data_IF_223895232131
#
_entry.id   IF_223895232131
#
_cell.length_a   1.000
_cell.length_b   1.000
_cell.length_c   1.000
_cell.angle_alpha   90.00
_cell.angle_beta   90.00
_cell.angle_gamma   90.00
#
_symmetry.space_group_name_H-M   'P 1'
#
loop_
_entity.id
_entity.type
_entity.pdbx_description
1 polymer ?
#
# COMPACT_ATOMS: atom_id res chain seq x y z
N UNK A 1 5.04 -21.91 6.28
CA UNK A 1 6.26 -21.46 5.07
C UNK A 1 7.00 -20.13 5.78
N UNK A 2 8.28 -20.26 5.88
CA UNK A 2 8.75 -19.46 6.19
C UNK A 2 9.39 -18.38 5.05
N UNK A 3 9.30 -17.47 4.64
CA UNK A 3 9.70 -16.53 3.75
C UNK A 3 11.09 -16.47 4.25
N UNK A 4 11.96 -16.60 3.75
CA UNK A 4 13.53 -16.34 4.03
C UNK A 4 13.20 -14.69 3.12
N UNK A 5 13.38 -13.91 4.02
CA UNK A 5 14.10 -12.51 3.87
C UNK A 5 14.81 -11.86 3.24
N UNK A 6 15.14 -12.31 1.98
CA UNK A 6 15.76 -12.14 1.17
C UNK A 6 16.47 -10.74 1.96
N UNK A 7 17.91 -11.01 2.83
CA UNK A 7 18.18 -9.15 3.55
C UNK A 7 19.22 -8.86 2.18
N UNK A 8 19.02 -7.47 2.37
CA UNK A 8 19.84 -6.97 1.05
C UNK A 8 21.47 -7.08 1.48
N UNK A 9 21.58 -7.30 -0.07
CA UNK A 9 23.31 -7.79 -0.07
C UNK A 9 23.90 -6.46 0.57
N UNK A 10 25.11 -7.13 1.51
CA UNK A 10 26.01 -6.29 2.72
C UNK A 10 27.02 -6.17 1.50
N UNK A 11 27.06 -5.56 0.46
CA UNK A 11 28.26 -4.74 -0.24
C UNK A 11 27.44 -4.42 -1.58
N UNK A 12 28.35 -2.91 -1.78
CA UNK A 12 27.79 -2.32 -2.70
C UNK A 12 27.71 -2.57 -4.34
N UNK A 13 27.26 -2.33 -5.27
CA UNK A 13 27.33 -2.25 -6.46
C UNK A 13 29.00 -2.77 -6.94
N UNK A 14 28.63 -4.18 -8.18
CA UNK A 14 30.47 -4.00 -9.01
C UNK A 14 31.34 -3.27 -9.30
N UNK A 15 32.74 -2.99 -9.00
CA UNK A 15 33.29 -1.95 -9.46
C UNK A 15 33.57 -2.59 -10.58
N UNK A 16 33.78 -1.19 -11.76
CA UNK A 16 33.73 -1.50 -13.02
C UNK A 16 35.85 -2.15 -13.14
N UNK A 17 35.29 -3.52 -14.17
CA UNK A 17 36.35 -4.01 -14.95
C UNK A 17 37.58 -2.82 -15.23
N UNK A 18 38.81 -2.68 -15.22
CA UNK A 18 39.58 -1.78 -15.61
C UNK A 18 39.83 -2.18 -17.14
N UNK A 19 40.13 -3.15 -17.51
CA UNK A 19 40.75 -3.96 -18.41
C UNK A 19 39.97 -3.81 -19.76
N UNK A 20 40.11 -3.82 -21.01
CA UNK A 20 39.23 -4.14 -22.44
C UNK A 20 39.23 -5.19 -22.26
N UNK A 21 38.13 -5.79 -23.28
CA UNK A 21 37.47 -6.81 -23.37
C UNK A 21 38.65 -7.74 -24.36
N UNK A 22 39.04 -9.03 -24.05
CA UNK A 22 40.07 -9.28 -25.29
C UNK A 22 39.77 -10.35 -26.10
N UNK A 23 38.36 -10.44 -26.30
CA UNK A 23 37.94 -11.25 -27.01
C UNK A 23 35.82 -10.80 -27.21
N UNK A 24 35.40 -11.27 -28.25
CA UNK A 24 33.81 -11.22 -28.81
C UNK A 24 32.78 -12.13 -27.45
N UNK A 25 33.45 -13.17 -26.77
CA UNK A 25 33.20 -13.30 -25.83
C UNK A 25 33.25 -12.80 -24.31
N UNK A 26 34.02 -11.86 -24.11
CA UNK A 26 34.55 -11.19 -23.05
C UNK A 26 33.76 -9.11 -23.47
N UNK A 27 33.79 -9.33 -24.71
CA UNK A 27 32.56 -7.75 -24.84
C UNK A 27 31.46 -8.39 -24.38
N UNK A 28 30.63 -9.33 -24.79
CA UNK A 28 29.42 -9.81 -24.56
C UNK A 28 29.13 -9.97 -23.40
N UNK A 29 29.78 -10.28 -22.34
CA UNK A 29 29.70 -10.45 -21.07
C UNK A 29 30.27 -9.07 -20.79
N UNK A 30 30.64 -8.31 -20.96
CA UNK A 30 30.71 -7.07 -20.45
C UNK A 30 29.89 -6.79 -19.33
N UNK A 31 30.15 -6.24 -17.70
CA UNK A 31 29.40 -5.96 -17.03
C UNK A 31 28.94 -7.03 -16.46
N UNK A 32 28.65 -8.19 -17.04
CA UNK A 32 27.60 -9.56 -16.55
C UNK A 32 27.28 -9.33 -14.77
N UNK A 33 28.82 -8.89 -13.78
CA UNK A 33 28.66 -8.85 -12.55
C UNK A 33 27.43 -7.66 -12.07
N UNK A 34 27.38 -6.55 -12.91
CA UNK A 34 26.16 -5.87 -12.52
C UNK A 34 24.86 -6.45 -12.98
N UNK A 35 24.70 -7.06 -14.18
CA UNK A 35 23.59 -7.39 -14.51
C UNK A 35 23.23 -8.69 -13.72
N UNK A 36 24.14 -9.80 -13.08
CA UNK A 36 23.75 -10.49 -12.64
C UNK A 36 23.43 -9.91 -10.69
N UNK A 37 24.06 -9.01 -10.40
CA UNK A 37 23.27 -8.47 -8.96
C UNK A 37 21.83 -7.60 -9.40
N UNK A 38 21.73 -7.25 -10.44
CA UNK A 38 20.81 -6.43 -10.79
C UNK A 38 19.56 -7.28 -10.70
N UNK A 39 19.50 -8.69 -11.86
CA UNK A 39 18.62 -9.78 -11.42
C UNK A 39 18.50 -10.52 -10.60
N UNK A 40 19.27 -10.36 -9.54
CA UNK A 40 19.59 -11.14 -8.05
C UNK A 40 18.53 -10.25 -7.33
N UNK A 41 17.99 -9.36 -7.43
CA UNK A 41 17.39 -8.51 -6.88
C UNK A 41 15.64 -9.18 -6.81
N UNK A 42 15.17 -8.92 -5.53
CA UNK A 42 13.84 -9.45 -5.51
C UNK A 42 12.67 -8.52 -6.53
N UNK A 43 12.01 -9.17 -7.03
CA UNK A 43 10.47 -9.03 -7.54
C UNK A 43 9.77 -7.83 -6.57
N UNK A 44 9.70 -6.96 -7.36
CA UNK A 44 8.53 -5.51 -6.67
C UNK A 44 7.47 -6.36 -6.37
N UNK A 45 7.11 -6.34 -5.23
CA UNK A 45 5.37 -7.32 -4.43
C UNK A 45 4.02 -6.53 -5.39
N UNK A 46 3.87 -6.83 -5.71
CA UNK A 46 1.92 -6.31 -5.72
C UNK A 46 1.62 -5.43 -4.61
N UNK A 47 1.42 -5.59 -3.54
CA UNK A 47 0.94 -5.28 -2.35
C UNK A 47 1.87 -5.60 -1.08
N UNK A 48 1.94 -5.03 -0.01
CA UNK A 48 2.36 -5.51 1.38
C UNK A 48 1.08 -6.81 2.17
N UNK A 49 1.09 -8.18 2.34
CA UNK A 49 0.58 -8.68 3.30
C UNK A 49 -0.01 -7.43 4.75
N UNK A 50 0.94 -7.10 5.23
CA UNK A 50 0.49 -6.30 6.49
C UNK A 50 -0.83 -4.90 5.84
N UNK A 51 -0.25 -4.19 4.96
CA UNK A 51 -0.85 -3.58 3.78
C UNK A 51 -2.34 -4.11 3.82
N UNK A 52 -2.43 -5.01 3.32
CA UNK A 52 -3.55 -5.82 3.11
C UNK A 52 -4.71 -6.10 4.47
N UNK A 53 -4.22 -6.96 5.22
CA UNK A 53 -4.36 -6.69 6.45
C UNK A 53 -5.04 -5.81 7.28
N UNK A 54 -4.32 -4.93 7.64
CA UNK A 54 -4.43 -3.43 7.57
C UNK A 54 -5.91 -2.54 7.39
N UNK A 55 -5.82 -2.64 6.15
CA UNK A 55 -7.25 -2.84 5.45
C UNK A 55 -8.40 -3.33 6.04
N UNK A 56 -8.30 -4.55 6.17
CA UNK A 56 -9.57 -5.01 6.41
C UNK A 56 -9.49 -4.65 7.75
N UNK A 57 -9.14 -4.66 9.06
CA UNK A 57 -9.47 -4.13 10.25
C UNK A 57 -9.69 -2.78 10.33
N UNK A 58 -9.42 -1.93 9.04
CA UNK A 58 -9.62 -0.35 9.19
C UNK A 58 -11.13 -0.37 8.79
N UNK A 59 -11.66 -1.23 8.09
CA UNK A 59 -12.92 -1.93 7.06
C UNK A 59 -13.69 -2.71 8.61
N UNK A 60 -13.31 -3.02 9.49
CA UNK A 60 -13.69 -3.56 10.51
C UNK A 60 -13.71 -2.40 11.89
N UNK A 61 -13.17 -2.02 11.91
CA UNK A 61 -13.20 -0.71 12.57
C UNK A 61 -14.10 0.63 12.40
N UNK A 62 -14.33 0.71 10.89
CA UNK A 62 -15.70 1.50 10.39
C UNK A 62 -16.95 0.87 10.90
N UNK A 63 -16.94 -0.55 10.44
CA UNK A 63 -18.45 -1.43 11.00
C UNK A 63 -18.54 -1.22 12.33
N UNK A 64 -17.62 -1.32 12.96
CA UNK A 64 -17.97 -1.43 14.85
C UNK A 64 -18.57 0.30 15.17
N UNK A 65 -18.00 1.09 14.63
CA UNK A 65 -17.98 2.94 14.57
C UNK A 65 -19.77 3.01 14.04
N UNK A 66 -20.05 2.14 13.56
CA UNK A 66 -21.30 2.36 12.51
C UNK A 66 -22.49 1.59 13.29
N UNK A 67 -21.97 0.47 14.34
CA UNK A 67 -23.31 -0.65 14.68
C UNK A 67 -24.17 0.29 15.36
N UNK A 68 -24.32 1.84 16.06
CA UNK A 68 -25.13 2.02 16.63
C UNK A 68 -26.10 2.75 15.61
N UNK A 69 -25.70 3.21 14.47
CA UNK A 69 -26.59 4.16 13.18
C UNK A 69 -27.35 3.02 12.08
N UNK A 70 -28.51 2.53 12.52
CA UNK A 70 -28.96 1.40 12.25
C UNK A 70 -29.62 2.30 10.42
N UNK A 71 -29.53 4.02 10.38
CA UNK A 71 -29.72 4.32 9.34
C UNK A 71 -28.78 4.63 8.36
N UNK A 72 -27.51 4.68 8.90
CA UNK A 72 -25.99 4.16 8.02
C UNK A 72 -26.03 3.09 7.07
N UNK A 73 -26.22 1.81 8.02
CA UNK A 73 -26.09 0.02 7.82
C UNK A 73 -27.31 0.37 6.53
N UNK A 74 -28.63 0.54 6.65
CA UNK A 74 -29.81 0.74 5.90
C UNK A 74 -29.24 1.21 4.27
N UNK A 75 -28.53 2.42 4.47
CA UNK A 75 -28.11 2.76 3.21
C UNK A 75 -26.70 2.15 2.51
N UNK A 76 -26.11 1.20 2.95
CA UNK A 76 -25.21 0.58 2.55
C UNK A 76 -25.42 -1.00 1.78
N UNK A 77 -26.84 -1.44 2.22
CA UNK A 77 -26.65 -2.78 1.84
C UNK A 77 -27.80 -2.82 0.42
N UNK A 78 -28.17 -1.68 -0.01
CA UNK A 78 -29.30 -1.50 -0.92
C UNK A 78 -30.87 -2.18 -0.84
N UNK A 79 -31.58 -1.83 -1.75
CA UNK A 79 -32.86 -2.29 -1.02
C UNK A 79 -33.10 -4.11 -1.19
N UNK A 80 -32.14 -4.66 -2.12
CA UNK A 80 -32.31 -5.86 -2.39
C UNK A 80 -31.64 -6.67 -1.66
N UNK A 81 -30.87 -6.34 -0.77
CA UNK A 81 -30.31 -6.42 0.66
C UNK A 81 -30.83 -7.01 1.52
N UNK A 82 -31.87 -5.36 1.74
CA UNK A 82 -32.90 -5.85 2.75
C UNK A 82 -33.54 -6.78 2.73
N UNK A 83 -34.58 -6.98 1.39
CA UNK A 83 -35.42 -8.12 1.38
C UNK A 83 -34.52 -9.44 1.67
N UNK A 84 -33.35 -9.39 1.14
CA UNK A 84 -32.61 -11.07 2.09
C UNK A 84 -32.12 -11.28 3.24
N UNK A 85 -32.55 -9.79 4.19
CA UNK A 85 -32.31 -9.97 5.51
C UNK A 85 -30.92 -10.05 5.29
N UNK A 86 -30.23 -9.15 4.73
CA UNK A 86 -28.56 -8.76 5.19
C UNK A 86 -28.39 -7.89 6.04
N UNK A 87 -29.09 -7.24 6.00
CA UNK A 87 -28.94 -5.69 7.05
C UNK A 87 -28.94 -6.57 8.43
N UNK A 88 -29.71 -6.97 8.72
CA UNK A 88 -29.79 -7.80 9.89
C UNK A 88 -28.71 -8.42 10.80
N UNK A 89 -27.75 -9.07 9.36
CA UNK A 89 -26.64 -9.88 9.46
C UNK A 89 -25.64 -8.98 9.16
N UNK A 90 -25.44 -8.01 8.42
CA UNK A 90 -24.37 -7.00 8.79
C UNK A 90 -24.52 -6.00 10.24
N UNK A 91 -25.76 -5.70 10.25
CA UNK A 91 -26.44 -5.17 12.00
C UNK A 91 -25.46 -5.95 12.83
N UNK A 92 -25.82 -7.20 12.92
CA UNK A 92 -25.13 -7.60 13.97
C UNK A 92 -23.59 -8.44 14.42
N UNK A 93 -23.00 -8.55 12.73
CA UNK A 93 -21.72 -8.09 13.08
C UNK A 93 -21.16 -7.04 13.39
N UNK A 94 -21.64 -5.72 13.09
CA UNK A 94 -21.36 -4.39 13.79
C UNK A 94 -21.43 -4.21 15.04
N UNK A 95 -22.26 -5.12 15.65
CA UNK A 95 -22.51 -5.04 16.81
C UNK A 95 -21.81 -6.12 17.74
N UNK A 96 -21.04 -7.28 17.60
CA UNK A 96 -19.81 -7.90 17.86
C UNK A 96 -18.52 -7.26 17.60
N UNK A 97 -18.32 -6.62 16.69
CA UNK A 97 -16.91 -5.90 16.37
C UNK A 97 -16.93 -4.65 17.18
N UNK A 98 -18.18 -3.76 17.84
CA UNK A 98 -18.42 -3.17 18.54
C UNK A 98 -18.05 -3.31 20.20
N UNK A 99 -18.43 -4.71 20.26
CA UNK A 99 -18.15 -5.42 21.96
C UNK A 99 -17.12 -5.59 21.83
N UNK A 100 -16.39 -6.23 20.42
CA UNK A 100 -14.84 -6.37 20.44
C UNK A 100 -14.11 -5.11 20.18
N UNK A 101 -14.57 -3.97 20.10
CA UNK A 101 -13.56 -2.54 19.43
C UNK A 101 -11.79 -3.23 19.60
N UNK A 102 -11.82 -3.23 21.29
CA UNK A 102 -10.34 -3.31 21.59
C UNK A 102 -9.68 -4.15 21.07
N UNK A 103 -10.15 -5.51 20.68
CA UNK A 103 -9.24 -6.72 19.83
C UNK A 103 -8.99 -6.02 18.53
N UNK A 104 -9.97 -5.36 17.96
CA UNK A 104 -9.90 -5.11 16.67
C UNK A 104 -8.71 -3.87 16.27
N UNK A 105 -8.48 -3.11 17.25
CA UNK A 105 -7.65 -2.30 17.62
C UNK A 105 -5.93 -2.63 17.75
N UNK A 106 -6.20 -3.66 18.47
CA UNK A 106 -4.96 -4.09 19.25
C UNK A 106 -3.88 -4.85 17.69
N UNK A 107 -5.07 -5.31 17.05
CA UNK A 107 -5.20 -6.37 15.53
C UNK A 107 -4.14 -5.06 14.34
N UNK A 108 -5.41 -3.88 14.35
CA UNK A 108 -4.86 -2.84 13.99
C UNK A 108 -3.40 -2.30 14.03
N UNK A 109 -2.80 -2.24 15.14
CA UNK A 109 -1.86 -1.78 15.54
C UNK A 109 -1.00 -2.86 15.22
N UNK A 110 -0.81 -3.94 15.73
CA UNK A 110 0.08 -5.21 14.91
C UNK A 110 0.33 -5.15 13.59
N UNK A 111 -1.04 -4.88 12.60
CA UNK A 111 -0.69 -5.22 11.68
C UNK A 111 0.17 -3.38 10.90
N UNK A 112 -0.15 -2.39 11.73
CA UNK A 112 0.27 -1.28 10.96
C UNK A 112 1.98 -1.22 11.56
N UNK A 113 2.61 -1.53 12.88
CA UNK A 113 3.66 -2.02 13.27
C UNK A 113 4.55 -3.26 12.16
N UNK A 114 4.04 -4.08 11.88
CA UNK A 114 4.37 -5.00 10.66
C UNK A 114 4.38 -4.07 9.46
N UNK A 115 3.32 -3.41 8.60
CA UNK A 115 3.66 -2.49 7.42
C UNK A 115 4.82 -1.35 7.91
N UNK A 116 5.06 -0.51 8.80
CA UNK A 116 6.33 0.27 9.04
C UNK A 116 7.62 -0.91 8.90
N UNK A 117 7.29 -1.66 9.45
CA UNK A 117 8.83 -2.63 9.13
C UNK A 117 8.87 -2.82 7.83
N UNK A 118 7.30 -3.64 6.67
CA UNK A 118 7.72 -3.50 5.39
C UNK A 118 8.59 -2.73 4.49
N UNK A 119 7.76 -1.22 4.99
CA UNK A 119 8.41 0.18 4.37
C UNK A 119 9.54 0.26 4.17
N UNK A 120 10.47 0.13 5.55
CA UNK A 120 12.01 0.11 5.56
C UNK A 120 12.55 -0.63 4.83
N UNK A 121 12.27 -2.04 4.58
CA UNK A 121 12.78 -2.95 3.94
C UNK A 121 12.64 -2.59 2.14
N UNK A 122 11.38 -1.94 1.98
CA UNK A 122 11.18 -1.74 0.52
C UNK A 122 11.85 -0.46 0.14
N UNK A 123 12.06 0.57 1.45
CA UNK A 123 12.91 1.88 1.32
C UNK A 123 14.40 1.29 1.12
N UNK A 124 14.90 0.73 1.61
CA UNK A 124 16.02 -0.13 1.21
C UNK A 124 16.31 -0.54 0.38
N UNK A 125 15.79 -0.86 -0.40
CA UNK A 125 15.51 -1.75 -1.86
C UNK A 125 15.34 -0.79 -3.13
N UNK A 126 14.63 0.16 -2.74
CA UNK A 126 14.33 1.32 -3.39
C UNK A 126 15.90 2.16 -3.58
N UNK A 127 16.45 2.65 -2.46
CA UNK A 127 18.10 3.11 -2.15
C UNK A 127 19.26 2.18 -2.71
N UNK A 128 18.91 1.13 -2.72
CA UNK A 128 20.25 0.50 -3.49
C UNK A 128 19.91 -0.06 -4.98
N UNK A 129 18.72 0.36 -5.65
CA UNK A 129 18.51 0.54 -6.80
C UNK A 129 18.56 1.87 -7.30
N UNK A 130 18.49 3.03 -6.53
CA UNK A 130 18.95 4.46 -6.81
C UNK A 130 20.83 4.32 -7.26
N UNK A 131 21.37 3.49 -6.56
CA UNK A 131 23.03 3.30 -7.05
C UNK A 131 23.24 2.80 -8.02
N UNK A 132 22.41 1.92 -8.38
CA UNK A 132 22.59 1.19 -9.40
C UNK A 132 22.79 1.47 -10.92
N UNK A 133 22.26 2.82 -11.01
CA UNK A 133 22.53 3.76 -12.35
C UNK A 133 23.84 4.48 -12.15
N UNK A 134 24.33 4.99 -11.23
CA UNK A 134 25.48 5.70 -10.47
C UNK A 134 26.93 4.71 -11.18
N UNK A 135 26.61 3.49 -10.42
CA UNK A 135 27.62 2.45 -10.71
C UNK A 135 27.82 1.69 -12.38
N UNK A 136 26.57 1.88 -12.94
CA UNK A 136 26.75 1.46 -13.94
C UNK A 136 26.99 2.24 -15.29
N UNK A 137 27.42 3.51 -14.80
CA UNK A 137 27.45 5.02 -15.61
C UNK A 137 29.16 4.32 -16.21
N UNK A 138 30.28 4.00 -15.28
CA UNK A 138 31.44 3.60 -14.78
C UNK A 138 31.53 3.21 -15.36
N UNK A 139 30.82 1.22 -15.96
CA UNK A 139 30.69 0.91 -16.47
C UNK A 139 30.62 1.03 -17.85
N UNK A 140 29.26 2.13 -18.77
CA UNK A 140 29.91 2.64 -19.63
C UNK A 140 30.58 3.50 -20.26
N UNK A 141 31.00 4.65 -19.22
CA UNK A 141 32.54 5.25 -19.79
C UNK A 141 33.55 4.59 -20.13
N UNK A 142 33.71 3.16 -19.36
CA UNK A 142 35.09 2.61 -19.54
C UNK A 142 34.76 1.88 -21.12
N UNK A 143 33.76 1.37 -21.58
CA UNK A 143 33.04 0.75 -22.68
C UNK A 143 32.92 1.84 -23.79
N UNK A 144 33.24 3.02 -23.60
CA UNK A 144 33.12 4.10 -24.80
C UNK A 144 34.61 4.45 -25.17
N UNK A 145 35.42 4.02 -23.98
CA UNK A 145 36.69 4.81 -23.89
C UNK A 145 37.31 3.38 -24.79
N UNK A 146 36.99 2.38 -24.25
CA UNK A 146 37.18 1.00 -24.76
C UNK A 146 37.24 0.73 -26.61
N UNK A 147 35.55 1.17 -26.75
CA UNK A 147 35.44 1.33 -28.22
C UNK A 147 36.07 2.76 -29.14
N UNK A 148 37.25 3.28 -28.24
CA UNK A 148 37.62 4.46 -29.03
C UNK A 148 39.14 4.30 -29.20
N UNK A 149 39.73 3.24 -28.62
CA UNK A 149 41.21 2.51 -28.53
C UNK A 149 41.25 1.89 -29.65
N UNK A 150 42.56 2.45 -30.31
CA UNK A 150 42.63 2.28 -32.39
C UNK A 150 43.52 0.39 -32.04
N UNK A 151 43.40 -0.17 -31.14
CA UNK A 151 43.75 -1.56 -30.97
C UNK A 151 43.16 -2.43 -30.78
N UNK A 152 41.78 -2.31 -30.69
CA UNK A 152 40.53 -3.36 -31.06
C UNK A 152 40.04 -3.89 -32.19
N UNK A 153 39.80 -5.05 -32.03
CA UNK A 153 38.94 -5.75 -33.17
C UNK A 153 38.10 -5.48 -33.67
N UNK A 154 37.51 -5.17 -34.80
CA UNK A 154 36.18 -4.18 -34.95
C UNK A 154 34.60 -5.16 -34.51
N UNK A 155 35.20 -6.72 -34.77
CA UNK A 155 34.79 -7.49 -33.98
C UNK A 155 34.12 -7.41 -32.59
N UNK A 156 35.30 -7.89 -31.92
CA UNK A 156 35.03 -6.79 -30.40
C UNK A 156 34.50 -5.71 -30.10
N UNK A 157 34.55 -4.96 -30.80
CA UNK A 157 33.97 -3.61 -31.41
C UNK A 157 32.69 -3.38 -31.20
N UNK A 158 32.08 -4.34 -32.09
CA UNK A 158 30.62 -4.20 -32.64
C UNK A 158 30.28 -4.72 -30.99
N UNK A 159 30.67 -5.91 -30.19
CA UNK A 159 30.09 -6.67 -29.64
C UNK A 159 30.01 -5.96 -27.90
N UNK A 160 31.00 -5.10 -28.02
CA UNK A 160 30.98 -4.13 -27.02
C UNK A 160 29.40 -3.27 -27.12
N UNK A 161 29.68 -2.52 -28.33
CA UNK A 161 28.24 -1.60 -28.64
C UNK A 161 27.05 -2.26 -28.66
N UNK A 162 26.96 -3.34 -28.90
CA UNK A 162 25.93 -4.33 -28.65
C UNK A 162 25.04 -4.48 -27.50
N UNK A 163 26.44 -4.93 -26.22
CA UNK A 163 25.98 -5.02 -24.96
C UNK A 163 26.00 -3.71 -24.45
N UNK A 164 26.78 -2.67 -24.64
CA UNK A 164 26.58 -1.20 -24.09
C UNK A 164 25.08 -0.62 -24.45
N UNK A 165 24.27 -0.75 -25.46
CA UNK A 165 23.03 -0.50 -25.96
C UNK A 165 22.00 -1.88 -24.30
N UNK A 166 22.20 -2.87 -24.58
CA UNK A 166 21.59 -3.39 -23.89
C UNK A 166 21.62 -3.36 -21.98
N UNK A 167 23.27 -2.65 -21.99
CA UNK A 167 22.97 -1.92 -20.47
C UNK A 167 22.29 -0.74 -20.03
N UNK A 168 22.34 -0.31 -20.90
CA UNK A 168 21.27 0.83 -21.20
C UNK A 168 20.26 1.00 -21.22
N UNK A 169 19.48 -0.07 -21.90
CA UNK A 169 18.12 -0.31 -21.48
C UNK A 169 17.79 -1.49 -20.33
N UNK A 170 18.86 -2.22 -19.40
CA UNK A 170 18.89 -2.57 -18.28
C UNK A 170 19.06 -1.18 -17.24
N UNK A 171 19.52 -0.30 -17.22
CA UNK A 171 19.65 1.04 -16.70
C UNK A 171 17.90 1.31 -16.56
N UNK A 172 17.55 1.20 -17.60
CA UNK A 172 16.16 1.90 -17.67
C UNK A 172 14.99 1.09 -16.60
N UNK A 173 15.09 0.02 -16.98
CA UNK A 173 14.22 -1.55 -16.01
C UNK A 173 14.56 -0.96 -14.34
N UNK A 174 15.92 -1.14 -13.96
CA UNK A 174 16.54 -0.76 -12.89
C UNK A 174 15.49 0.89 -12.32
N UNK A 175 15.39 1.89 -13.01
CA UNK A 175 15.24 2.65 -12.64
C UNK A 175 13.20 2.58 -12.51
N UNK A 176 12.90 1.80 -13.52
CA UNK A 176 11.55 1.81 -13.39
C UNK A 176 10.99 0.70 -12.02
N UNK A 177 11.90 -0.54 -11.89
CA UNK A 177 11.82 -0.67 -10.73
C UNK A 177 11.72 -0.17 -9.31
N UNK A 178 13.05 0.96 -8.80
CA UNK A 178 13.25 1.99 -8.22
C UNK A 178 11.68 2.48 -7.92
N UNK A 179 11.05 3.22 -8.91
CA UNK A 179 10.13 4.17 -9.18
C UNK A 179 8.86 2.93 -8.53
N UNK A 180 8.94 1.73 -8.77
CA UNK A 180 7.47 1.05 -8.30
C UNK A 180 8.21 0.95 -6.97
N UNK A 181 8.94 0.32 -6.50
CA UNK A 181 9.39 0.22 -4.81
C UNK A 181 9.02 1.31 -4.15
N UNK A 182 9.25 2.53 -4.47
CA UNK A 182 9.39 4.20 -3.69
C UNK A 182 7.46 4.02 -4.30
N UNK A 183 6.82 3.74 -5.06
CA UNK A 183 5.23 3.91 -5.08
C UNK A 183 4.57 3.20 -3.96
N UNK A 184 5.17 1.82 -3.33
CA UNK A 184 4.92 1.28 -2.29
C UNK A 184 4.87 1.49 -0.93
N UNK A 185 6.19 2.35 -0.88
CA UNK A 185 7.18 3.24 0.37
C UNK A 185 5.85 4.34 0.65
N UNK A 186 5.16 4.96 -0.68
CA UNK A 186 4.30 5.90 -0.81
C UNK A 186 2.80 5.86 -0.26
N UNK A 187 2.60 4.66 -0.56
CA UNK A 187 1.16 3.71 -0.74
C UNK A 187 1.06 3.70 0.51
N UNK A 188 2.17 2.87 1.37
CA UNK A 188 2.33 2.33 2.56
C UNK A 188 2.19 3.12 4.10
N UNK A 189 2.87 4.21 3.48
CA UNK A 189 3.13 5.85 4.82
C UNK A 189 1.83 6.14 4.55
N UNK A 190 0.96 7.01 3.36
CA UNK A 190 0.06 7.33 3.37
C UNK A 190 -1.20 6.32 4.11
N UNK A 191 -0.75 4.93 4.27
CA UNK A 191 -1.90 3.93 4.89
C UNK A 191 -1.66 3.88 6.59
N UNK A 192 -0.70 4.32 6.94
CA UNK A 192 -0.20 4.61 8.31
C UNK A 192 -0.97 5.45 8.44
N UNK A 193 -0.53 6.60 7.84
CA UNK A 193 -0.85 8.12 8.15
C UNK A 193 -2.57 8.09 8.57
N UNK A 194 -3.47 7.41 7.94
CA UNK A 194 -5.03 7.45 7.64
C UNK A 194 -5.27 6.79 8.94
N UNK A 195 -4.61 5.62 9.06
CA UNK A 195 -4.82 4.74 10.17
C UNK A 195 -4.37 5.41 11.72
N UNK A 196 -3.22 6.15 11.89
CA UNK A 196 -3.18 7.00 12.57
C UNK A 196 -4.24 8.31 13.14
N UNK A 197 -4.27 8.67 12.10
CA UNK A 197 -5.38 9.97 12.23
C UNK A 197 -7.10 9.21 12.61
N UNK A 198 -7.24 7.91 12.08
CA UNK A 198 -8.31 7.36 12.62
C UNK A 198 -7.95 7.42 14.00
N UNK A 199 -7.22 6.60 14.58
CA UNK A 199 -6.92 6.22 15.55
C UNK A 199 -6.56 7.07 16.84
N UNK A 200 -6.26 8.68 16.32
CA UNK A 200 -5.75 9.50 17.56
C UNK A 200 -6.71 10.57 17.41
N UNK A 201 -7.65 10.80 16.48
CA UNK A 201 -9.40 11.78 16.45
C UNK A 201 -9.99 10.91 16.62
N UNK A 202 -10.35 10.26 15.35
CA UNK A 202 -12.02 9.66 15.44
C UNK A 202 -12.23 8.59 16.62
N UNK A 203 -11.25 7.79 16.90
CA UNK A 203 -11.29 7.12 17.60
C UNK A 203 -11.83 7.07 19.43
N UNK A 204 -10.94 8.46 19.99
CA UNK A 204 -11.50 9.05 20.98
C UNK A 204 -12.80 9.86 21.09
N UNK A 205 -12.76 10.56 20.02
CA UNK A 205 -14.47 11.62 20.01
C UNK A 205 -15.49 10.28 20.06
N UNK A 206 -15.57 8.79 19.68
CA UNK A 206 -16.57 8.02 19.54
C UNK A 206 -16.49 7.38 20.85
N UNK A 207 -15.31 7.49 21.65
CA UNK A 207 -15.21 6.55 22.79
C UNK A 207 -15.96 7.75 23.70
N UNK A 208 -15.86 9.23 23.92
CA UNK A 208 -16.24 9.86 24.28
C UNK A 208 -18.25 10.33 24.44
N UNK A 209 -18.38 9.71 22.79
CA UNK A 209 -20.14 10.14 22.26
C UNK A 209 -20.53 8.89 23.25
N UNK A 210 -19.65 7.83 22.33
CA UNK A 210 -20.61 6.13 23.52
C UNK A 210 -20.94 6.01 24.94
N UNK A 211 -19.44 6.84 25.72
CA UNK A 211 -19.56 7.07 27.18
C UNK A 211 -21.04 8.02 27.57
N UNK A 212 -21.16 9.25 26.57
CA UNK A 212 -21.93 10.03 26.81
C UNK A 212 -23.47 9.63 26.47
N UNK A 213 -23.98 8.41 25.87
CA UNK A 213 -24.72 7.67 25.74
C UNK A 213 -25.10 6.68 26.74
N UNK A 214 -24.06 6.49 27.04
CA UNK A 214 -24.48 5.27 28.19
C UNK A 214 -24.56 5.72 29.94
N UNK A 215 -24.03 7.15 29.46
CA UNK A 215 -24.63 7.90 31.38
C UNK A 215 -25.60 8.12 31.52
N UNK A 216 -26.79 8.90 29.88
CA UNK A 216 -27.70 9.29 30.03
C UNK A 216 -29.02 8.04 29.08
N UNK A 217 -29.06 6.95 29.22
CA UNK A 217 -29.95 6.21 27.90
C UNK A 217 -31.25 6.70 28.09
N UNK A 218 -31.74 7.31 29.16
CA UNK A 218 -33.27 7.95 28.98
C UNK A 218 -33.66 8.95 28.31
N UNK A 219 -32.75 10.00 28.33
CA UNK A 219 -32.63 10.85 27.65
C UNK A 219 -32.09 11.15 26.20
N UNK A 220 -31.54 10.07 25.72
CA UNK A 220 -31.10 9.72 24.54
C UNK A 220 -32.66 9.66 23.83
N UNK A 221 -33.14 8.25 24.31
CA UNK A 221 -34.12 7.99 24.20
C UNK A 221 -35.42 8.96 23.26
N UNK A 222 -35.55 9.90 25.05
CA UNK A 222 -36.37 11.27 24.99
C UNK A 222 -36.12 11.90 23.41
N UNK A 223 -34.99 12.16 23.26
CA UNK A 223 -34.63 13.20 22.05
C UNK A 223 -34.95 12.55 21.13
N UNK A 224 -34.44 11.12 20.26
CA UNK A 224 -34.80 10.47 19.53
C UNK A 224 -36.29 10.44 19.53
N UNK A 225 -36.97 10.15 20.15
CA UNK A 225 -38.67 10.19 20.34
C UNK A 225 -39.05 11.41 20.03
N UNK A 226 -38.72 12.17 20.29
CA UNK A 226 -39.03 14.03 19.73
C UNK A 226 -39.06 13.97 18.57
N UNK A 227 -37.62 13.88 17.98
CA UNK A 227 -37.35 14.26 17.04
C UNK A 227 -38.07 13.05 15.67
N UNK A 228 -38.12 12.13 16.41
CA UNK A 228 -39.20 11.23 15.79
C UNK A 228 -40.97 11.80 15.59
N UNK A 229 -41.45 12.53 16.36
CA UNK A 229 -42.38 12.90 16.45
C UNK A 229 -42.81 14.22 15.44
N UNK A 230 -41.29 14.86 16.00
CA UNK A 230 -41.52 16.45 14.60
C UNK A 230 -41.49 15.86 13.51
N UNK A 231 -40.71 14.75 12.70
CA UNK A 231 -40.46 14.17 11.44
C UNK A 231 -41.78 13.40 10.80
N UNK A 232 -42.74 12.85 12.00
CA UNK A 232 -43.74 12.29 11.58
C UNK A 232 -45.32 13.97 11.29
N UNK A 233 -45.19 14.92 12.19
CA UNK A 233 -45.98 15.94 12.21
C UNK A 233 -44.96 16.93 10.92
N UNK A 234 -44.31 16.65 10.52
CA UNK A 234 -43.91 17.40 9.36
C UNK A 234 -44.26 16.36 7.86
N UNK A 235 -44.29 15.32 8.15
CA UNK A 235 -44.86 14.82 6.87
C UNK A 235 -46.06 14.58 6.90
N UNK A 236 -47.12 14.78 7.95
CA UNK A 236 -48.33 14.63 7.90
C UNK A 236 -48.71 16.14 7.35
N UNK A 237 -48.51 17.38 7.94
CA UNK A 237 -48.25 18.31 7.33
C UNK A 237 -47.85 18.63 5.80
N UNK A 238 -47.31 18.03 5.16
CA UNK A 238 -47.09 17.48 3.17
C UNK A 238 -47.96 16.75 2.48
N UNK A 239 -48.91 15.94 3.10
CA UNK A 239 -49.79 15.75 2.62
C UNK A 239 -50.84 16.58 1.75
N UNK A 240 -51.12 16.87 1.10
CA UNK A 240 -52.25 17.96 0.29
C UNK A 240 -53.51 17.37 0.58
N UNK A 241 -54.40 17.90 1.09
CA UNK A 241 -55.85 17.50 1.56
C UNK A 241 -56.19 16.62 -0.10
N UNK A 242 -56.57 15.75 0.12
CA UNK A 242 -57.63 14.97 -0.87
C UNK A 242 -58.62 15.96 -1.07
N UNK A 243 -58.52 16.37 -1.98
CA UNK A 243 -59.84 16.92 -2.66
C UNK A 243 -61.09 15.67 -2.82
N UNK A 244 -61.73 14.91 -2.38
CA UNK A 244 -63.17 14.61 -2.81
C UNK A 244 -64.12 15.54 -2.51
N UNK A 245 -64.86 15.46 -4.21
CA UNK A 245 -66.16 15.95 -4.54
C UNK A 245 -65.80 17.22 -5.59
#
# INVERSE_FOLDING_TARGET
MTRECAAPPASGWPPVDPQAPASVMAAAEYAQPWVSMLLGMPAVPATSAAALALVVELEHLQLALLADDARAHQRRVGWWGRLLGRDVQAQAQAQQLAAGIAAVISRADAHARLLATDILDQQQWADTLAQAGPALEGWLQAAGQFEQAAALEPAIVQALQARRLHLQRMALIATQWQQQWLQLVAAGQQLLQRYAALRDVLLPAWRQQAALRALDPELHDKIMAELAQMRRRLSVAAEPPSSSS
#
